data_IF_407051224007
#
_entry.id   IF_407051224007
#
_cell.length_a   1.000
_cell.length_b   1.000
_cell.length_c   1.000
_cell.angle_alpha   90.00
_cell.angle_beta   90.00
_cell.angle_gamma   90.00
#
_symmetry.space_group_name_H-M   'P 1'
#
loop_
_entity.id
_entity.type
_entity.pdbx_description
1 polymer ?
#
# COMPACT_ATOMS: atom_id res chain seq x y z
N UNK A 1 89.36 -9.17 -32.48
CA UNK A 1 88.51 -10.37 -32.82
C UNK A 1 86.62 -9.45 -33.20
N UNK A 2 86.30 -9.08 -34.41
CA UNK A 2 85.52 -8.49 -34.69
C UNK A 2 84.37 -9.67 -34.82
N UNK A 3 83.36 -9.33 -34.12
CA UNK A 3 82.01 -9.78 -33.38
C UNK A 3 81.16 -9.56 -34.76
N UNK A 4 80.91 -10.37 -35.51
CA UNK A 4 79.56 -10.45 -36.59
C UNK A 4 78.69 -10.48 -36.28
N UNK A 5 77.64 -9.28 -36.52
CA UNK A 5 76.08 -9.41 -35.83
C UNK A 5 75.35 -9.97 -37.21
N UNK A 6 74.78 -11.17 -36.99
CA UNK A 6 74.08 -11.34 -38.39
C UNK A 6 71.96 -10.59 -38.16
N UNK A 7 72.09 -10.17 -39.25
CA UNK A 7 70.41 -9.90 -39.00
C UNK A 7 69.46 -10.67 -40.09
N UNK A 8 68.68 -11.53 -38.75
CA UNK A 8 67.54 -12.63 -39.24
C UNK A 8 66.42 -10.98 -40.22
N UNK A 9 66.66 -12.12 -41.03
CA UNK A 9 65.07 -11.54 -42.27
C UNK A 9 64.06 -11.56 -41.27
N UNK A 10 63.14 -10.42 -41.23
CA UNK A 10 62.11 -10.04 -40.63
C UNK A 10 60.62 -10.39 -41.29
N UNK A 11 60.31 -11.64 -41.60
CA UNK A 11 59.32 -12.21 -42.32
C UNK A 11 58.19 -11.17 -42.27
N UNK A 12 57.70 -10.56 -42.71
CA UNK A 12 56.49 -9.89 -42.84
C UNK A 12 55.17 -10.32 -43.16
N UNK A 13 54.43 -10.11 -42.04
CA UNK A 13 52.89 -11.61 -42.27
C UNK A 13 52.51 -10.49 -43.70
N UNK A 14 51.67 -11.12 -44.62
CA UNK A 14 51.05 -10.39 -45.78
C UNK A 14 49.75 -10.54 -44.97
N UNK A 15 49.53 -8.84 -44.89
CA UNK A 15 47.63 -9.06 -44.75
C UNK A 15 46.96 -8.90 -45.58
N UNK A 16 46.28 -10.02 -45.80
CA UNK A 16 45.19 -10.13 -46.83
C UNK A 16 44.71 -9.43 -46.70
N UNK A 17 44.11 -8.45 -47.86
CA UNK A 17 43.35 -7.48 -47.38
C UNK A 17 41.88 -7.86 -47.74
N UNK A 18 41.28 -7.83 -46.67
CA UNK A 18 40.23 -8.43 -45.78
C UNK A 18 39.28 -6.79 -45.62
N UNK A 19 38.72 -6.54 -46.92
CA UNK A 19 37.83 -5.36 -46.71
C UNK A 19 36.46 -5.28 -46.85
N UNK A 20 35.74 -4.87 -46.25
CA UNK A 20 34.51 -4.61 -46.04
C UNK A 20 33.58 -5.55 -45.19
N UNK A 21 33.43 -7.02 -44.79
CA UNK A 21 32.36 -7.79 -44.39
C UNK A 21 32.55 -8.07 -42.89
N UNK A 22 33.97 -7.15 -42.73
CA UNK A 22 34.02 -7.59 -40.89
C UNK A 22 33.34 -6.44 -40.26
N UNK A 23 33.15 -5.09 -41.02
CA UNK A 23 32.72 -4.11 -39.99
C UNK A 23 30.99 -4.52 -40.35
N UNK A 24 30.53 -4.93 -41.10
CA UNK A 24 29.18 -5.78 -41.79
C UNK A 24 28.98 -6.17 -40.76
N UNK A 25 29.61 -7.51 -40.26
CA UNK A 25 29.16 -8.06 -39.13
C UNK A 25 29.01 -7.44 -37.73
N UNK A 26 30.77 -6.75 -37.26
CA UNK A 26 30.34 -6.16 -36.02
C UNK A 26 29.40 -5.52 -36.23
N UNK A 27 29.04 -4.57 -37.31
CA UNK A 27 27.74 -3.72 -36.91
C UNK A 27 26.32 -4.42 -36.45
N UNK A 28 26.09 -5.78 -37.25
CA UNK A 28 24.81 -6.72 -36.83
C UNK A 28 25.46 -7.25 -35.42
N UNK A 29 26.36 -7.84 -34.95
CA UNK A 29 26.77 -7.98 -33.75
C UNK A 29 26.16 -7.43 -32.83
N UNK A 30 26.66 -6.10 -32.52
CA UNK A 30 26.31 -4.76 -32.24
C UNK A 30 24.70 -4.38 -31.97
N UNK A 31 24.00 -4.98 -33.15
CA UNK A 31 22.81 -4.03 -32.90
C UNK A 31 22.21 -5.72 -32.10
N UNK A 32 22.32 -6.73 -32.65
CA UNK A 32 21.90 -8.09 -31.49
C UNK A 32 22.48 -7.72 -29.94
N UNK A 33 23.44 -7.30 -29.46
CA UNK A 33 24.14 -7.08 -28.47
C UNK A 33 23.12 -5.94 -27.78
N UNK A 34 23.02 -5.10 -28.60
CA UNK A 34 22.11 -3.67 -28.11
C UNK A 34 20.82 -4.13 -27.87
N UNK A 35 20.31 -5.05 -28.79
CA UNK A 35 18.80 -5.36 -28.70
C UNK A 35 19.16 -6.11 -27.62
N UNK A 36 19.56 -6.67 -26.99
CA UNK A 36 19.44 -8.00 -25.73
C UNK A 36 19.67 -7.40 -24.57
N UNK A 37 20.29 -6.25 -24.72
CA UNK A 37 20.53 -5.17 -23.58
C UNK A 37 19.77 -4.70 -23.14
N UNK A 38 18.42 -3.76 -23.99
CA UNK A 38 17.50 -2.93 -23.84
C UNK A 38 16.10 -3.97 -23.57
N UNK A 39 16.10 -5.15 -23.83
CA UNK A 39 15.13 -5.84 -23.34
C UNK A 39 15.54 -6.23 -21.81
N UNK A 40 17.01 -6.37 -21.48
CA UNK A 40 17.05 -6.90 -20.12
C UNK A 40 16.88 -5.88 -19.36
N UNK A 41 17.15 -4.95 -19.35
CA UNK A 41 16.90 -3.16 -19.07
C UNK A 41 15.31 -2.95 -18.16
N UNK A 42 14.83 -3.54 -19.57
CA UNK A 42 13.03 -3.08 -19.06
C UNK A 42 12.42 -4.25 -18.38
N UNK A 43 12.91 -5.29 -18.38
CA UNK A 43 12.73 -6.52 -17.66
C UNK A 43 12.68 -6.43 -16.02
N UNK A 44 14.15 -5.48 -15.51
CA UNK A 44 14.07 -5.14 -14.14
C UNK A 44 13.20 -4.21 -13.75
N UNK A 45 12.43 -3.22 -14.25
CA UNK A 45 11.54 -2.54 -13.97
C UNK A 45 10.08 -2.59 -14.31
N UNK A 46 9.86 -3.78 -14.89
CA UNK A 46 8.30 -4.10 -14.54
C UNK A 46 8.72 -4.58 -13.62
N UNK A 47 9.27 -5.72 -12.72
CA UNK A 47 9.71 -6.63 -11.45
C UNK A 47 9.61 -5.81 -10.64
N UNK A 48 10.00 -4.73 -10.33
CA UNK A 48 10.52 -3.35 -9.32
C UNK A 48 8.82 -2.82 -8.95
N UNK A 49 8.68 -2.56 -10.00
CA UNK A 49 7.49 -2.07 -9.96
C UNK A 49 6.15 -3.46 -9.58
N UNK A 50 6.02 -4.33 -9.93
CA UNK A 50 5.02 -5.14 -9.23
C UNK A 50 5.45 -5.28 -7.72
N UNK A 51 6.52 -5.93 -7.70
CA UNK A 51 7.32 -5.66 -6.27
C UNK A 51 6.69 -4.38 -5.16
N UNK A 52 7.01 -3.14 -5.83
CA UNK A 52 6.20 -2.77 -4.85
C UNK A 52 4.97 -2.28 -4.73
N UNK A 53 4.11 -2.53 -5.74
CA UNK A 53 2.39 -2.79 -6.30
C UNK A 53 2.09 -3.46 -4.81
N UNK A 54 2.73 -5.06 -4.91
CA UNK A 54 2.29 -5.65 -3.79
C UNK A 54 2.51 -5.62 -2.44
N UNK A 55 3.76 -4.72 -2.39
CA UNK A 55 3.87 -4.13 -0.90
C UNK A 55 3.27 -3.36 -0.85
N UNK A 56 2.83 -2.30 -1.50
CA UNK A 56 1.96 -1.29 -0.98
C UNK A 56 0.38 -2.06 -0.62
N UNK A 57 -0.02 -2.80 -1.86
CA UNK A 57 -1.37 -3.64 -1.51
C UNK A 57 -1.01 -4.32 0.10
N UNK A 58 -0.22 -5.02 0.35
CA UNK A 58 0.06 -5.85 1.58
C UNK A 58 -0.02 -4.94 3.08
N UNK A 59 1.20 -3.53 2.87
CA UNK A 59 0.64 -2.94 3.99
C UNK A 59 -1.12 -2.03 3.87
N UNK A 60 -1.72 -1.80 2.86
CA UNK A 60 -2.86 -1.46 2.89
C UNK A 60 -3.84 -2.95 3.59
N UNK A 61 -3.49 -3.90 3.40
CA UNK A 61 -4.19 -4.95 3.93
C UNK A 61 -4.30 -5.06 5.50
N UNK A 62 -2.78 -4.87 6.08
CA UNK A 62 -2.30 -5.13 7.56
C UNK A 62 -2.92 -3.84 8.16
N UNK A 63 -3.08 -3.15 7.21
CA UNK A 63 -3.48 -1.66 7.98
C UNK A 63 -5.31 -1.87 7.85
N UNK A 64 -6.06 -2.40 7.10
CA UNK A 64 -7.59 -3.20 7.69
C UNK A 64 -7.54 -3.80 8.31
N UNK A 65 -6.65 -4.92 8.68
CA UNK A 65 -6.66 -5.97 9.67
C UNK A 65 -6.63 -5.56 10.77
N UNK A 66 -5.86 -4.35 10.91
CA UNK A 66 -5.99 -4.09 12.62
C UNK A 66 -6.78 -3.13 12.60
N UNK A 67 -7.65 -2.08 11.85
CA UNK A 67 -8.47 -1.51 11.84
C UNK A 67 -9.84 -2.25 12.70
N UNK A 68 -9.76 -3.30 11.20
CA UNK A 68 -10.78 -4.76 11.84
C UNK A 68 -11.10 -5.04 13.31
N UNK A 69 -9.69 -5.45 13.34
CA UNK A 69 -9.59 -5.72 15.37
C UNK A 69 -10.00 -4.86 16.24
N UNK A 70 -9.45 -3.65 15.95
CA UNK A 70 -10.43 -2.76 16.55
C UNK A 70 -11.32 -2.43 16.61
N UNK A 71 -12.26 -2.48 15.63
CA UNK A 71 -13.27 -2.25 15.42
C UNK A 71 -14.44 -3.37 16.01
N UNK A 72 -13.95 -4.52 15.20
CA UNK A 72 -14.45 -5.88 16.51
C UNK A 72 -14.44 -5.77 17.99
N UNK A 73 -13.19 -4.93 18.64
CA UNK A 73 -13.08 -5.61 20.19
C UNK A 73 -14.05 -4.06 20.60
N UNK A 74 -14.45 -2.86 19.79
CA UNK A 74 -14.68 -1.57 20.21
C UNK A 74 -16.31 -2.01 20.25
N UNK A 75 -16.58 -2.95 19.15
CA UNK A 75 -18.61 -3.05 19.00
C UNK A 75 -18.13 -3.86 19.96
N UNK A 76 -17.67 -4.88 20.20
CA UNK A 76 -18.03 -6.45 21.36
C UNK A 76 -17.77 -5.10 23.21
N UNK A 77 -17.05 -4.17 23.26
CA UNK A 77 -16.86 -3.66 24.47
C UNK A 77 -18.25 -2.59 24.65
N UNK A 78 -18.85 -2.12 23.16
CA UNK A 78 -20.01 -1.20 23.44
C UNK A 78 -20.99 -1.88 24.09
N UNK A 79 -21.33 -3.32 23.37
CA UNK A 79 -22.44 -4.22 24.19
C UNK A 79 -22.68 -4.76 25.66
N UNK A 80 -21.16 -4.67 25.70
CA UNK A 80 -21.21 -4.98 27.30
C UNK A 80 -21.23 -3.86 28.52
N UNK A 81 -21.03 -2.31 27.68
CA UNK A 81 -21.55 -1.39 28.87
C UNK A 81 -22.52 -0.57 28.19
N UNK A 82 -23.95 -0.59 29.17
CA UNK A 82 -24.94 -0.05 29.42
C UNK A 82 -24.74 1.12 28.72
N UNK A 83 -24.10 1.40 27.75
CA UNK A 83 -23.77 3.20 26.92
C UNK A 83 -23.73 4.05 27.60
N UNK A 84 -23.11 3.93 29.29
CA UNK A 84 -23.10 4.75 30.09
C UNK A 84 -21.30 5.45 30.05
N UNK A 85 -20.83 5.56 29.06
CA UNK A 85 -19.55 6.26 29.11
C UNK A 85 -19.18 7.42 29.90
N UNK A 86 -18.91 7.68 30.48
CA UNK A 86 -18.40 9.05 30.79
C UNK A 86 -18.32 9.91 29.83
N UNK A 87 -19.02 11.58 29.69
CA UNK A 87 -18.78 12.71 28.93
C UNK A 87 -17.02 12.84 29.11
N UNK A 88 -16.65 12.58 28.22
CA UNK A 88 -14.78 13.37 28.16
C UNK A 88 -13.41 12.11 27.68
N UNK A 89 -14.24 10.38 27.92
CA UNK A 89 -13.10 9.68 27.65
C UNK A 89 -12.96 9.63 26.18
N UNK A 90 -11.44 9.84 25.58
CA UNK A 90 -11.28 9.80 24.24
C UNK A 90 -11.20 8.66 23.22
N UNK A 91 -12.17 7.33 23.57
CA UNK A 91 -12.66 6.62 23.21
C UNK A 91 -13.19 7.17 21.91
N UNK A 92 -12.66 6.88 20.48
CA UNK A 92 -13.17 7.17 19.52
C UNK A 92 -14.06 5.74 18.79
N UNK A 93 -15.17 5.87 19.23
CA UNK A 93 -15.96 4.47 19.24
C UNK A 93 -16.65 4.12 17.51
N UNK A 94 -16.48 3.16 17.21
CA UNK A 94 -16.72 2.86 16.04
C UNK A 94 -18.58 2.80 15.72
N UNK A 95 -19.11 3.85 15.03
CA UNK A 95 -20.57 4.05 15.61
C UNK A 95 -21.23 2.89 14.62
N UNK A 96 -22.60 2.13 15.41
CA UNK A 96 -23.10 0.65 14.73
C UNK A 96 -24.03 1.99 13.75
N UNK A 97 -24.44 1.81 12.48
CA UNK A 97 -25.48 2.27 11.89
C UNK A 97 -26.67 1.40 12.17
N UNK A 98 -27.89 1.72 11.85
CA UNK A 98 -28.89 0.73 11.86
C UNK A 98 -28.94 0.35 10.67
N UNK A 99 -29.94 -1.16 10.75
CA UNK A 99 -30.26 -1.63 9.49
C UNK A 99 -30.25 -1.18 8.72
N UNK A 100 -29.96 -1.24 7.15
CA UNK A 100 -30.56 -0.64 6.29
C UNK A 100 -32.04 -0.98 5.68
N UNK A 101 -32.70 0.11 6.01
CA UNK A 101 -34.02 0.16 5.38
C UNK A 101 -34.48 -0.09 4.24
N UNK A 102 -33.39 -0.01 2.97
CA UNK A 102 -33.83 -0.74 1.85
C UNK A 102 -32.38 -0.62 1.10
N UNK A 103 -32.04 -1.51 0.28
CA UNK A 103 -31.10 -2.37 -0.64
C UNK A 103 -30.32 -0.87 -1.25
N UNK A 104 -29.11 -0.47 -1.37
CA UNK A 104 -28.09 -1.28 -0.75
C UNK A 104 -27.50 -0.83 0.84
N UNK A 105 -26.64 -1.57 0.87
CA UNK A 105 -26.35 -1.16 2.58
C UNK A 105 -24.89 -0.72 2.10
N UNK A 106 -25.02 0.80 3.31
CA UNK A 106 -24.32 2.13 3.88
C UNK A 106 -22.73 1.49 2.86
N UNK A 107 -21.96 0.50 3.39
CA UNK A 107 -20.57 0.11 3.06
C UNK A 107 -20.25 0.10 1.78
N UNK A 108 -21.46 -0.37 0.41
CA UNK A 108 -21.16 -0.59 -0.65
C UNK A 108 -21.53 0.81 -1.13
N UNK A 109 -22.11 1.81 -0.70
CA UNK A 109 -21.78 3.36 -1.42
C UNK A 109 -20.67 4.20 -1.61
N UNK A 110 -20.25 3.99 -1.88
CA UNK A 110 -19.26 5.04 -1.99
C UNK A 110 -18.82 6.40 -1.51
N UNK A 111 -20.63 7.19 -1.87
CA UNK A 111 -20.96 8.13 -1.07
C UNK A 111 -20.91 8.20 0.68
N UNK A 112 -20.95 6.91 0.95
CA UNK A 112 -20.63 6.76 2.29
C UNK A 112 -19.25 6.25 2.89
N UNK A 113 -18.44 6.60 1.97
CA UNK A 113 -16.88 6.45 2.24
C UNK A 113 -16.43 7.69 2.40
N UNK A 114 -16.32 7.97 0.75
CA UNK A 114 -15.83 9.51 0.35
C UNK A 114 -16.96 10.66 -0.20
N UNK A 115 -16.81 11.97 0.34
CA UNK A 115 -17.43 13.10 0.72
C UNK A 115 -18.06 13.50 2.20
N UNK A 116 -18.72 14.65 2.27
CA UNK A 116 -19.56 15.99 3.39
C UNK A 116 -20.61 14.25 3.60
N UNK A 117 -20.55 13.32 3.40
CA UNK A 117 -22.20 12.62 3.76
C UNK A 117 -21.62 11.33 4.49
N UNK A 118 -20.17 10.82 4.72
CA UNK A 118 -19.41 9.58 5.06
C UNK A 118 -19.62 9.65 6.20
N UNK A 119 -19.82 8.13 6.61
CA UNK A 119 -20.46 7.76 7.54
C UNK A 119 -19.48 6.83 8.08
N UNK A 120 -18.08 6.89 7.37
CA UNK A 120 -16.93 5.62 7.53
C UNK A 120 -16.44 6.75 9.24
N UNK A 121 -15.94 5.93 9.84
CA UNK A 121 -14.92 6.54 11.27
C UNK A 121 -13.64 5.87 10.36
N UNK A 122 -12.66 6.93 10.89
CA UNK A 122 -11.64 6.88 10.78
C UNK A 122 -10.67 6.17 11.82
N UNK A 123 -9.68 5.01 11.61
CA UNK A 123 -9.69 4.20 13.08
C UNK A 123 -8.40 4.48 13.55
N UNK A 124 -8.04 5.52 14.71
CA UNK A 124 -6.98 5.99 15.21
C UNK A 124 -6.36 4.85 15.92
N UNK A 125 -5.37 4.32 15.14
CA UNK A 125 -4.47 3.01 15.36
C UNK A 125 -3.02 3.27 15.91
N UNK A 126 -2.62 4.43 15.95
CA UNK A 126 -1.54 5.11 16.13
C UNK A 126 -1.83 5.18 18.46
N UNK A 127 -2.95 5.29 18.64
CA UNK A 127 -3.29 4.87 20.03
C UNK A 127 -3.14 3.65 20.88
N UNK A 128 -2.83 2.58 20.05
CA UNK A 128 -2.37 1.51 20.38
C UNK A 128 -0.74 1.52 20.92
N UNK A 129 0.00 2.41 20.19
CA UNK A 129 1.47 2.85 20.43
C UNK A 129 1.96 3.65 21.39
N UNK A 130 0.78 4.01 22.43
CA UNK A 130 0.45 5.33 23.39
C UNK A 130 0.46 6.84 22.86
N UNK A 131 0.27 6.88 21.48
CA UNK A 131 0.39 7.80 21.15
C UNK A 131 -0.93 8.65 20.98
N UNK A 132 -0.74 10.31 21.41
CA UNK A 132 -2.25 10.79 21.47
C UNK A 132 -2.77 11.25 19.99
N UNK A 133 -1.77 11.66 19.04
CA UNK A 133 -2.16 12.05 17.55
C UNK A 133 -1.16 11.73 17.00
N UNK A 134 -1.18 11.36 15.68
CA UNK A 134 -0.42 11.63 14.37
C UNK A 134 -0.13 12.40 14.23
N UNK A 135 1.26 13.46 14.20
CA UNK A 135 1.61 14.81 13.92
C UNK A 135 1.96 14.56 12.24
N UNK A 136 0.92 13.36 11.83
CA UNK A 136 0.56 13.86 10.32
C UNK A 136 -0.48 15.42 10.10
N UNK A 137 -0.12 16.53 10.82
CA UNK A 137 -0.36 17.80 10.12
C UNK A 137 -0.10 17.39 8.34
N UNK A 138 -0.56 18.17 7.56
CA UNK A 138 -0.32 18.23 5.92
C UNK A 138 1.27 18.82 6.37
N UNK A 139 1.57 19.59 7.28
CA UNK A 139 3.30 19.73 7.24
C UNK A 139 4.41 19.18 8.38
N UNK A 140 4.84 18.33 8.22
CA UNK A 140 6.90 17.97 8.61
C UNK A 140 6.78 17.88 10.20
N UNK A 141 7.16 16.91 10.77
CA UNK A 141 8.72 16.57 10.94
C UNK A 141 8.56 15.12 11.38
N UNK A 142 9.54 14.27 10.58
CA UNK A 142 10.04 13.07 11.14
C UNK A 142 10.70 12.60 12.27
N UNK A 143 10.70 11.91 13.10
CA UNK A 143 11.38 10.70 13.66
C UNK A 143 10.96 10.01 14.57
N UNK A 144 10.95 8.77 14.15
CA UNK A 144 11.53 7.57 14.87
C UNK A 144 10.91 6.17 14.35
N UNK A 145 11.60 5.35 14.17
CA UNK A 145 11.20 3.91 13.60
C UNK A 145 10.17 3.23 14.40
N UNK A 146 9.21 2.86 13.69
CA UNK A 146 8.24 1.85 14.67
C UNK A 146 6.92 2.26 14.73
N UNK A 147 6.65 3.54 14.59
CA UNK A 147 5.32 3.93 14.67
C UNK A 147 4.41 4.08 13.05
N UNK A 148 3.11 3.62 13.89
CA UNK A 148 1.88 3.56 12.44
C UNK A 148 1.82 5.36 11.25
N UNK A 149 2.23 6.32 12.20
CA UNK A 149 2.08 7.71 12.04
C UNK A 149 3.11 8.05 10.87
N UNK A 150 4.63 7.09 11.04
CA UNK A 150 5.95 6.97 9.76
C UNK A 150 4.97 6.00 8.91
N UNK A 151 4.70 5.67 8.89
CA UNK A 151 4.67 4.13 7.72
C UNK A 151 3.28 4.40 6.69
N UNK A 152 2.14 5.13 7.45
CA UNK A 152 1.02 5.17 6.91
C UNK A 152 0.32 6.56 7.07
N UNK A 153 0.43 7.18 6.14
CA UNK A 153 0.16 8.60 5.70
C UNK A 153 -1.01 8.92 5.96
N UNK A 154 -2.25 7.98 5.49
CA UNK A 154 -3.60 8.10 5.70
C UNK A 154 -3.89 7.16 6.67
N UNK A 155 -4.82 7.24 7.42
CA UNK A 155 -5.46 6.32 8.35
C UNK A 155 -6.80 5.08 7.85
N UNK A 156 -6.65 4.26 7.87
CA UNK A 156 -7.85 3.20 8.23
C UNK A 156 -9.09 3.80 8.38
N UNK A 157 -10.39 3.06 7.52
CA UNK A 157 -11.48 3.87 7.86
C UNK A 157 -12.48 2.55 8.31
N UNK A 158 -13.07 2.70 9.10
CA UNK A 158 -14.37 1.57 9.28
C UNK A 158 -15.97 1.95 9.57
N UNK A 159 -16.84 1.32 9.08
CA UNK A 159 -18.00 1.27 9.32
C UNK A 159 -19.13 -0.05 9.88
N UNK A 160 -19.66 0.43 10.37
CA UNK A 160 -20.89 -1.10 11.50
C UNK A 160 -21.89 -0.72 10.99
N UNK A 161 -22.36 -1.52 10.44
CA UNK A 161 -23.99 -1.52 10.10
C UNK A 161 -24.50 -2.91 10.48
N UNK A 162 -26.14 -2.75 11.71
CA UNK A 162 -26.65 -3.95 11.84
C UNK A 162 -26.82 -4.53 10.76
N UNK A 163 -27.01 -6.05 10.32
CA UNK A 163 -27.57 -6.30 9.19
C UNK A 163 -29.34 -6.66 9.36
N UNK A 164 -29.62 -6.65 10.03
CA UNK A 164 -30.91 -6.80 9.93
C UNK A 164 -31.51 -6.05 11.53
N UNK A 165 -32.94 -5.62 11.72
CA UNK A 165 -34.17 -5.05 12.71
C UNK A 165 -33.41 -5.71 14.13
N UNK A 166 -32.91 -7.12 14.06
CA UNK A 166 -32.66 -7.47 15.15
C UNK A 166 -31.33 -7.15 15.98
N UNK A 167 -30.37 -6.78 16.13
CA UNK A 167 -29.24 -5.77 16.36
C UNK A 167 -28.80 -6.96 17.27
N UNK A 168 -28.42 -8.04 16.68
CA UNK A 168 -27.84 -9.38 17.01
C UNK A 168 -26.41 -9.11 15.83
N UNK A 169 -26.82 -9.11 14.57
CA UNK A 169 -25.65 -9.51 13.30
C UNK A 169 -25.75 -8.09 13.61
N UNK A 170 -23.87 -7.32 12.87
CA UNK A 170 -23.51 -6.84 13.04
C UNK A 170 -22.35 -6.71 11.59
N UNK A 171 -22.05 -6.04 10.52
CA UNK A 171 -21.25 -6.09 9.59
C UNK A 171 -20.38 -4.74 10.02
N UNK A 172 -18.95 -5.36 9.82
CA UNK A 172 -17.87 -4.41 9.87
C UNK A 172 -17.09 -4.29 8.82
N UNK A 173 -17.61 -3.25 8.23
CA UNK A 173 -16.23 -3.19 6.63
C UNK A 173 -15.11 -2.20 7.00
N UNK A 174 -13.80 -2.55 7.11
CA UNK A 174 -12.85 -1.74 7.37
C UNK A 174 -12.12 -1.62 5.97
N UNK A 175 -11.77 -0.46 5.83
CA UNK A 175 -10.39 -0.13 4.49
C UNK A 175 -9.17 0.51 4.56
N UNK A 176 -8.29 -0.31 4.53
CA UNK A 176 -7.04 -0.12 4.87
C UNK A 176 -6.09 0.82 3.70
N UNK A 177 -5.49 1.54 3.84
CA UNK A 177 -4.55 2.64 2.50
C UNK A 177 -2.98 1.92 2.64
N UNK A 178 -2.46 2.19 1.75
CA UNK A 178 -0.83 1.96 1.38
C UNK A 178 -0.50 2.95 1.74
N UNK A 179 0.54 2.97 1.99
CA UNK A 179 1.95 3.94 2.03
C UNK A 179 1.56 5.27 1.16
N UNK A 180 1.53 4.88 0.35
CA UNK A 180 1.29 5.73 -1.23
C UNK A 180 -0.12 6.94 -1.12
N UNK A 181 -0.98 6.27 0.07
CA UNK A 181 -2.57 6.85 -0.13
C UNK A 181 -2.05 8.43 0.82
N UNK A 182 -2.29 9.32 0.26
CA UNK A 182 -2.27 10.83 0.73
C UNK A 182 -3.33 10.70 1.83
N UNK A 183 -3.13 11.32 3.02
CA UNK A 183 -4.20 12.19 3.82
C UNK A 183 -5.08 12.82 3.12
N UNK A 184 -6.08 13.03 3.78
CA UNK A 184 -7.26 13.66 3.38
C UNK A 184 -8.01 14.31 4.82
N UNK A 185 -8.34 15.93 4.44
CA UNK A 185 -9.01 15.75 5.53
C UNK A 185 -11.02 16.01 5.60
N UNK A 186 -11.34 15.65 4.13
CA UNK A 186 -12.30 16.06 3.42
C UNK A 186 -12.99 14.62 3.43
N UNK A 187 -12.22 13.59 2.98
CA UNK A 187 -12.49 12.19 3.05
C UNK A 187 -12.75 12.06 1.48
N UNK A 188 -11.38 13.02 0.86
CA UNK A 188 -11.50 12.85 -0.44
C UNK A 188 -11.67 11.28 -1.09
N UNK A 189 -12.16 10.84 -2.26
CA UNK A 189 -11.52 9.47 -2.94
C UNK A 189 -9.93 9.60 -2.99
N UNK A 190 -9.67 8.39 -2.68
CA UNK A 190 -7.84 7.87 -2.40
C UNK A 190 -7.75 8.15 -3.60
N UNK A 191 -6.61 7.99 -3.88
CA UNK A 191 -5.68 7.73 -5.11
C UNK A 191 -4.01 6.79 -4.50
N UNK A 192 -4.06 5.17 -4.93
CA UNK A 192 -3.18 4.86 -4.63
C UNK A 192 -3.83 3.04 -4.20
N UNK A 193 -3.29 2.37 -3.39
CA UNK A 193 -3.48 0.85 -3.06
C UNK A 193 -4.68 0.95 -1.57
N UNK A 194 -5.30 0.51 -2.21
CA UNK A 194 -6.61 0.11 -0.99
C UNK A 194 -7.56 -0.87 -1.14
N UNK A 195 -7.44 -1.30 0.29
CA UNK A 195 -8.05 -3.00 0.45
C UNK A 195 -9.41 -2.68 1.72
N UNK A 196 -10.36 -2.85 0.85
CA UNK A 196 -11.32 -3.52 1.82
C UNK A 196 -12.02 -4.86 2.16
N UNK A 197 -11.84 -5.13 3.82
CA UNK A 197 -12.48 -6.62 4.62
C UNK A 197 -13.55 -6.19 5.40
N UNK A 198 -14.09 -6.95 5.35
CA UNK A 198 -15.40 -7.40 6.30
C UNK A 198 -15.27 -8.37 6.90
N UNK A 199 -15.84 -7.99 8.21
CA UNK A 199 -16.43 -9.09 9.47
C UNK A 199 -17.95 -9.27 9.68
N UNK A 200 -18.38 -10.04 9.90
CA UNK A 200 -19.51 -10.26 10.98
C UNK A 200 -19.50 -10.60 11.96
N UNK A 201 -20.27 -9.94 13.17
CA UNK A 201 -20.14 -9.86 14.02
C UNK A 201 -21.42 -10.17 14.63
N UNK A 202 -21.59 -11.79 15.47
CA UNK A 202 -22.58 -11.87 16.40
C UNK A 202 -22.60 -11.05 17.83
N UNK A 203 -23.53 -10.02 18.25
CA UNK A 203 -23.29 -9.58 19.48
C UNK A 203 -23.98 -10.54 20.55
N UNK A 204 -23.65 -10.84 22.11
CA UNK A 204 -24.63 -11.85 22.55
C UNK A 204 -25.68 -11.44 23.02
N UNK A 205 -26.50 -11.99 23.83
CA UNK A 205 -27.20 -11.23 24.52
C UNK A 205 -27.15 -10.08 25.59
N UNK A 206 -27.84 -9.03 25.46
CA UNK A 206 -28.00 -8.38 26.76
C UNK A 206 -27.98 -8.24 27.50
#
# INVERSE_FOLDING_TARGET
>A
MMHKINHLPRKYVTVAKQRGVLLIVTMILLLIISGVAAITIKGSGSSENVANNTRTQALAMQAAEAALRYAETDILEQNRLDNTIPPGTPVRRVPIAPAATGLPADWTQESKWDKSTSTSTVVSLYALDGVVSCPTNLTSNASREGNFCGLYKRPPECMAQYANASNRLVWVTCRGFGPDVVASLTKDLPSGSEVFLRSVLRLPFP
#
